data_IF_197243998026
#
_entry.id   IF_197243998026
#
_cell.length_a   1.000
_cell.length_b   1.000
_cell.length_c   1.000
_cell.angle_alpha   90.00
_cell.angle_beta   90.00
_cell.angle_gamma   90.00
#
_symmetry.space_group_name_H-M   'P 1'
#
loop_
_entity.id
_entity.type
_entity.pdbx_description
1 polymer ?
#
# COMPACT_ATOMS: atom_id res chain seq x y z
N UNK A 1 26.59 11.72 5.48
CA UNK A 1 26.14 12.80 7.17
C UNK A 1 26.29 11.74 8.20
N UNK A 2 27.80 12.21 9.06
CA UNK A 2 28.17 11.14 10.11
C UNK A 2 27.57 11.68 11.52
N UNK A 3 26.33 11.54 11.94
CA UNK A 3 26.04 11.81 13.33
C UNK A 3 27.10 11.04 14.57
N UNK A 4 27.96 12.67 14.87
CA UNK A 4 28.81 12.33 16.09
C UNK A 4 27.63 11.78 17.52
N UNK A 5 27.50 10.74 17.87
CA UNK A 5 27.08 10.58 19.24
C UNK A 5 27.66 11.68 20.61
N UNK A 6 27.04 11.77 21.23
CA UNK A 6 26.90 12.89 22.30
C UNK A 6 27.79 12.12 23.64
N UNK A 7 28.73 12.51 24.19
CA UNK A 7 29.72 11.26 25.45
C UNK A 7 29.30 10.64 26.51
N UNK A 8 27.84 10.52 26.55
CA UNK A 8 26.90 10.30 27.47
C UNK A 8 25.91 9.34 26.85
N UNK A 9 26.12 9.10 25.58
CA UNK A 9 25.34 8.00 24.56
C UNK A 9 26.10 6.94 24.57
N UNK A 10 26.16 6.18 25.14
CA UNK A 10 26.99 4.46 24.95
C UNK A 10 26.59 3.90 23.72
N UNK A 11 28.14 4.10 22.62
CA UNK A 11 27.52 3.80 21.61
C UNK A 11 26.77 2.84 21.42
N UNK A 12 25.86 2.97 21.05
CA UNK A 12 24.68 2.11 20.90
C UNK A 12 24.63 1.50 19.81
N UNK A 13 25.22 -0.14 19.86
CA UNK A 13 25.28 -0.98 18.94
C UNK A 13 23.80 -1.29 18.24
N UNK A 14 24.36 -1.16 17.08
CA UNK A 14 22.18 -1.24 16.01
C UNK A 14 22.17 -2.56 16.65
N UNK A 15 20.26 -2.77 16.82
CA UNK A 15 19.91 -4.03 17.31
C UNK A 15 20.10 -4.22 18.79
N UNK A 16 19.91 -3.15 19.33
CA UNK A 16 19.85 -3.29 20.96
C UNK A 16 17.87 -3.52 21.03
N UNK A 17 17.36 -2.59 20.41
CA UNK A 17 16.42 -2.58 20.20
C UNK A 17 15.31 -3.88 19.86
N UNK A 18 16.07 -4.30 18.84
CA UNK A 18 15.31 -5.27 17.83
C UNK A 18 15.01 -6.76 18.78
N UNK A 19 15.52 -7.19 20.09
CA UNK A 19 15.40 -8.13 20.81
C UNK A 19 14.54 -7.42 22.14
N UNK A 20 13.41 -8.36 22.95
CA UNK A 20 12.45 -7.99 23.92
C UNK A 20 11.13 -7.07 23.32
N UNK A 21 10.65 -6.82 24.62
CA UNK A 21 9.16 -6.24 24.57
C UNK A 21 8.98 -5.37 23.58
N UNK A 22 10.13 -3.87 23.63
CA UNK A 22 10.62 -3.03 22.69
C UNK A 22 10.83 -3.25 21.46
N UNK A 23 11.78 -4.23 20.94
CA UNK A 23 11.82 -4.79 19.58
C UNK A 23 10.67 -5.17 18.91
N UNK A 24 9.89 -6.51 19.70
CA UNK A 24 8.57 -6.97 19.47
C UNK A 24 7.42 -5.90 18.81
N UNK A 25 7.25 -5.14 20.08
CA UNK A 25 6.43 -3.41 19.30
C UNK A 25 6.95 -2.93 18.47
N UNK A 26 7.58 -2.87 18.14
CA UNK A 26 8.33 -1.78 16.90
C UNK A 26 7.73 -2.59 15.38
N UNK A 27 8.08 -4.10 15.58
CA UNK A 27 8.15 -4.96 14.78
C UNK A 27 6.53 -5.15 14.18
N UNK A 28 6.14 -4.99 15.32
CA UNK A 28 4.13 -5.36 15.35
C UNK A 28 3.78 -3.84 14.75
N UNK A 29 4.50 -2.66 14.96
CA UNK A 29 4.02 -1.23 14.79
C UNK A 29 4.15 -1.35 12.73
N UNK A 30 6.01 -1.89 12.56
CA UNK A 30 5.81 -1.94 11.10
C UNK A 30 4.98 -2.63 10.52
N UNK A 31 4.46 -3.91 10.96
CA UNK A 31 4.15 -4.89 10.39
C UNK A 31 2.52 -4.42 9.87
N UNK A 32 1.91 -3.52 10.68
CA UNK A 32 0.92 -3.08 11.01
C UNK A 32 0.68 -1.99 9.37
N UNK A 33 1.56 -0.84 9.67
CA UNK A 33 2.39 -0.10 8.71
C UNK A 33 2.17 -0.49 7.29
N UNK A 34 3.08 -1.59 6.91
CA UNK A 34 2.86 -2.63 5.81
C UNK A 34 1.62 -2.73 5.66
N UNK A 35 0.88 -3.62 6.58
CA UNK A 35 -0.66 -4.78 5.83
C UNK A 35 -1.56 -3.23 5.78
N UNK A 36 -1.49 -2.63 5.74
CA UNK A 36 -2.05 -1.09 5.62
C UNK A 36 -1.82 -0.25 4.35
N UNK A 37 -0.68 -0.29 3.97
CA UNK A 37 -0.22 0.23 2.70
C UNK A 37 -0.92 -0.68 1.60
N UNK A 38 -0.27 -2.31 1.69
CA UNK A 38 -0.68 -2.87 0.90
C UNK A 38 -1.89 -3.42 0.92
N UNK A 39 -2.78 -2.77 1.62
CA UNK A 39 -4.56 -2.89 1.64
C UNK A 39 -4.93 -1.61 0.48
N UNK A 40 -3.71 -0.30 0.87
CA UNK A 40 -4.27 0.82 0.35
C UNK A 40 -3.48 0.65 -2.01
N UNK A 41 -2.50 0.35 -1.61
CA UNK A 41 -1.94 -0.18 -3.29
C UNK A 41 -3.10 -1.37 -4.12
N UNK A 42 -3.47 -2.33 -3.20
CA UNK A 42 -4.24 -3.53 -3.80
C UNK A 42 -5.65 -2.93 -4.11
N UNK A 43 -6.38 -1.33 -3.41
CA UNK A 43 -7.42 -0.74 -3.52
C UNK A 43 -7.54 0.01 -4.89
N UNK A 44 -6.37 0.72 -4.86
CA UNK A 44 -6.15 1.49 -6.12
C UNK A 44 -6.06 0.36 -7.33
N UNK A 45 -5.69 -0.67 -7.43
CA UNK A 45 -5.00 -1.56 -8.30
C UNK A 45 -6.29 -2.11 -9.06
N UNK A 46 -7.23 -2.54 -7.87
CA UNK A 46 -9.06 -2.92 -7.85
C UNK A 46 -9.72 -1.68 -8.96
N UNK A 47 -9.51 -0.69 -8.45
CA UNK A 47 -10.13 0.47 -8.60
C UNK A 47 -9.97 0.50 -10.44
N UNK A 48 -8.40 0.52 -10.66
CA UNK A 48 -8.26 0.86 -12.22
C UNK A 48 -8.57 -0.23 -12.98
N UNK A 49 -8.53 -1.69 -12.46
CA UNK A 49 -9.31 -2.62 -12.92
C UNK A 49 -10.88 -2.54 -13.76
N UNK A 50 -11.42 -1.97 -12.09
CA UNK A 50 -12.76 -1.60 -12.58
C UNK A 50 -13.49 -1.18 -13.28
N UNK A 51 -12.61 0.07 -13.49
CA UNK A 51 -12.85 1.03 -14.72
C UNK A 51 -12.54 0.81 -15.93
N UNK A 52 -11.62 0.00 -16.67
CA UNK A 52 -11.22 -0.53 -17.42
C UNK A 52 -12.41 -1.80 -18.24
N UNK A 53 -12.96 -2.65 -16.85
CA UNK A 53 -13.90 -3.03 -17.34
C UNK A 53 -15.30 -2.81 -17.55
N UNK A 54 -15.41 -1.63 -17.10
CA UNK A 54 -16.93 -0.63 -17.47
C UNK A 54 -16.76 -0.19 -18.49
N UNK A 55 -15.77 0.65 -18.63
CA UNK A 55 -15.33 1.63 -19.99
C UNK A 55 -15.35 -0.15 -21.43
N UNK A 56 -14.72 -0.86 -21.35
CA UNK A 56 -15.27 -2.06 -22.42
C UNK A 56 -16.42 -2.53 -22.41
N UNK A 57 -17.19 -2.88 -21.11
CA UNK A 57 -18.52 -3.36 -21.07
C UNK A 57 -19.67 -2.01 -22.09
N UNK A 58 -19.10 -0.95 -21.86
CA UNK A 58 -19.65 0.56 -22.36
C UNK A 58 -19.92 0.45 -23.35
N UNK A 59 -18.70 -0.29 -24.23
CA UNK A 59 -18.07 0.31 -25.57
C UNK A 59 -18.80 -1.12 -26.66
N UNK A 60 -18.91 -2.47 -25.98
CA UNK A 60 -19.67 -3.44 -26.40
C UNK A 60 -21.19 -2.99 -26.35
N UNK A 61 -22.07 -2.63 -25.18
CA UNK A 61 -23.50 -2.03 -25.08
C UNK A 61 -23.41 -0.59 -25.20
N UNK A 62 -23.50 -0.58 -26.60
CA UNK A 62 -23.80 0.78 -27.51
C UNK A 62 -24.95 0.43 -27.50
N UNK A 63 -26.22 0.84 -27.45
CA UNK A 63 -27.45 0.69 -27.72
C UNK A 63 -28.14 1.58 -29.10
N UNK A 64 -27.35 2.36 -29.61
CA UNK A 64 -27.48 3.37 -30.60
C UNK A 64 -27.66 2.42 -32.16
N UNK A 65 -28.19 1.30 -32.01
CA UNK A 65 -27.89 1.02 -33.31
C UNK A 65 -29.24 -0.09 -33.89
N UNK A 66 -30.10 0.18 -33.45
CA UNK A 66 -31.91 -0.66 -33.59
C UNK A 66 -32.73 0.08 -34.23
N UNK A 67 -32.85 1.31 -35.03
CA UNK A 67 -34.06 1.51 -35.35
C UNK A 67 -34.53 0.45 -36.56
N UNK A 68 -35.40 -0.30 -35.87
CA UNK A 68 -36.49 -1.01 -37.19
C UNK A 68 -37.29 0.01 -38.45
N UNK A 69 -36.67 0.28 -39.67
CA UNK A 69 -37.30 0.64 -40.58
C UNK A 69 -38.04 -0.34 -41.21
N UNK A 70 -39.22 -0.09 -41.47
CA UNK A 70 -40.52 -0.67 -42.02
C UNK A 70 -42.20 -0.71 -41.03
#
# INVERSE_FOLDING_TARGET
MSQRLKRWESPRREGRNDKGKGGSARQRQKLKQLKGLRQKLKRQADQHQGQQKRGERAQVLSPLLLSPSF
#
